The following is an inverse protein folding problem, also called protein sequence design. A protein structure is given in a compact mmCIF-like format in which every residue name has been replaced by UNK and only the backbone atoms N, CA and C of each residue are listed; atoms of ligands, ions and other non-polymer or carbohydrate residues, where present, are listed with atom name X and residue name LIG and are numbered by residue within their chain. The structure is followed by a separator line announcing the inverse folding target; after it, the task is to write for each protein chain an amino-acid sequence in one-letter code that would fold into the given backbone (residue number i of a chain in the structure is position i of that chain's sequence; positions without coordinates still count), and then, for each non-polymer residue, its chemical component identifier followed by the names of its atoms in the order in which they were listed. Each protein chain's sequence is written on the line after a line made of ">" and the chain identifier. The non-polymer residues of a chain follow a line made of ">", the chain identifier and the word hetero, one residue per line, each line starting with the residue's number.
data_IF_378924367804
#
_entry.id   IF_378924367804
#
_cell.length_a   1.000
_cell.length_b   1.000
_cell.length_c   1.000
_cell.angle_alpha   90.00
_cell.angle_beta   90.00
_cell.angle_gamma   90.00
#
_symmetry.space_group_name_H-M   'P 1'
#
loop_
_entity.id
_entity.type
_entity.pdbx_description
1 polymer ?
#
# COMPACT_ATOMS: atom_id res chain seq x y z
N UNK A 1 1.08 39.05 -2.85
CA UNK A 1 0.86 37.90 -3.43
C UNK A 1 1.63 36.89 -3.03
N UNK A 2 1.42 36.01 -2.06
CA UNK A 2 2.36 35.13 -1.53
C UNK A 2 2.77 34.16 -2.48
N UNK A 3 3.52 33.82 -3.47
CA UNK A 3 3.88 32.78 -4.51
C UNK A 3 2.99 31.48 -4.43
N UNK A 4 2.89 30.49 -5.66
CA UNK A 4 2.36 29.23 -4.85
C UNK A 4 3.37 28.10 -4.45
N UNK A 5 5.07 28.91 -4.41
CA UNK A 5 5.90 27.78 -3.62
C UNK A 5 6.40 27.98 -2.07
N UNK A 6 5.22 28.69 -1.23
CA UNK A 6 5.11 28.25 -0.11
C UNK A 6 3.83 27.83 0.55
N UNK A 7 3.19 26.65 -0.11
CA UNK A 7 1.56 26.25 0.70
C UNK A 7 2.07 25.58 1.49
N UNK A 8 1.47 25.94 3.12
CA UNK A 8 1.75 24.84 3.95
C UNK A 8 1.24 23.47 4.00
N UNK A 9 0.34 23.44 3.69
CA UNK A 9 -0.55 22.28 2.84
C UNK A 9 0.04 21.97 2.07
N UNK A 10 0.84 21.61 1.09
CA UNK A 10 1.49 21.25 -0.18
C UNK A 10 2.35 20.43 0.69
N UNK A 11 3.17 21.15 1.66
CA UNK A 11 4.36 20.88 2.04
C UNK A 11 3.78 19.55 3.24
N UNK A 12 2.97 19.68 3.84
CA UNK A 12 2.50 18.78 4.43
C UNK A 12 2.15 17.01 3.77
N UNK A 13 1.38 17.67 3.05
CA UNK A 13 1.11 16.63 1.96
C UNK A 13 2.25 15.65 1.23
N UNK A 14 3.39 16.58 0.49
CA UNK A 14 4.16 15.92 0.25
C UNK A 14 5.28 14.45 1.24
N UNK A 15 5.31 15.47 2.53
CA UNK A 15 5.84 15.08 3.46
C UNK A 15 4.97 13.42 4.13
N UNK A 16 3.61 13.70 3.83
CA UNK A 16 3.05 12.09 4.23
C UNK A 16 2.98 11.95 3.42
N UNK A 17 3.36 12.04 2.15
CA UNK A 17 3.37 11.11 0.81
C UNK A 17 4.59 10.20 0.87
N UNK A 18 5.71 11.25 1.00
CA UNK A 18 7.07 10.89 1.19
C UNK A 18 7.65 9.62 2.65
N UNK A 19 6.80 9.57 3.16
CA UNK A 19 6.34 8.94 4.79
C UNK A 19 5.90 7.74 4.03
N UNK A 20 4.70 7.64 3.39
CA UNK A 20 4.31 6.60 3.06
C UNK A 20 5.02 5.37 1.65
N UNK A 21 5.76 6.35 1.03
CA UNK A 21 6.54 5.60 0.24
C UNK A 21 7.72 4.92 0.73
N UNK A 22 8.51 5.57 1.65
CA UNK A 22 9.41 4.94 2.51
C UNK A 22 8.88 3.46 3.34
N UNK A 23 7.78 3.74 3.93
CA UNK A 23 6.82 2.57 4.28
C UNK A 23 6.94 1.56 3.57
N UNK A 24 6.18 1.77 2.11
CA UNK A 24 6.54 1.02 1.15
C UNK A 24 7.29 0.10 0.62
N UNK A 25 8.45 1.35 0.49
CA UNK A 25 9.92 0.67 -0.07
C UNK A 25 10.28 -0.63 0.89
N UNK A 26 10.11 -0.12 2.38
CA UNK A 26 10.86 -0.79 3.62
C UNK A 26 10.14 -1.81 3.51
N UNK A 27 8.69 -2.25 3.26
CA UNK A 27 8.10 -3.41 2.99
C UNK A 27 8.48 -4.14 2.15
N UNK A 28 8.08 -4.12 0.74
CA UNK A 28 8.92 -4.21 -0.22
C UNK A 28 10.20 -5.08 -0.18
N UNK A 29 11.26 -4.14 0.14
CA UNK A 29 12.41 -4.80 0.04
C UNK A 29 12.64 -5.81 1.31
N UNK A 30 12.01 -5.72 2.35
CA UNK A 30 11.76 -6.97 3.11
C UNK A 30 11.09 -7.68 2.57
N UNK A 31 9.92 -7.96 1.59
CA UNK A 31 9.49 -9.11 1.33
C UNK A 31 10.14 -9.60 -0.34
N UNK A 32 10.93 -9.00 -1.01
CA UNK A 32 12.23 -9.34 -1.29
C UNK A 32 13.07 -10.57 -0.90
N UNK A 33 13.73 -9.88 0.48
CA UNK A 33 14.64 -10.66 1.37
C UNK A 33 14.17 -11.95 1.88
N UNK A 34 12.92 -11.72 2.31
CA UNK A 34 12.27 -13.02 2.66
C UNK A 34 12.00 -14.05 1.90
N UNK A 35 11.43 -13.90 0.76
CA UNK A 35 10.55 -14.75 -0.01
C UNK A 35 12.14 -15.35 -0.85
N UNK A 36 13.30 -14.97 -0.56
CA UNK A 36 14.31 -15.46 -1.38
C UNK A 36 14.84 -16.85 -0.50
N UNK A 37 15.13 -16.59 0.94
CA UNK A 37 15.98 -17.51 2.02
C UNK A 37 15.20 -17.64 3.26
N UNK A 38 14.70 -16.56 4.24
CA UNK A 38 14.52 -16.64 5.39
C UNK A 38 13.72 -17.53 6.09
N UNK A 39 13.90 -18.25 6.95
CA UNK A 39 13.24 -19.77 7.94
C UNK A 39 12.35 -18.99 9.12
N UNK A 40 12.77 -17.86 9.50
CA UNK A 40 12.43 -17.09 10.22
C UNK A 40 10.99 -16.94 10.75
N UNK A 41 9.78 -17.70 10.29
CA UNK A 41 8.58 -17.25 9.72
C UNK A 41 7.77 -16.12 10.68
N UNK A 42 7.79 -16.46 12.12
CA UNK A 42 7.06 -15.62 13.29
C UNK A 42 7.62 -14.13 13.24
N UNK A 43 8.92 -14.19 13.64
CA UNK A 43 9.96 -12.77 13.34
C UNK A 43 9.13 -12.06 12.12
N UNK A 44 9.06 -12.68 10.85
CA UNK A 44 8.68 -12.03 9.82
C UNK A 44 7.61 -11.49 9.60
N UNK A 45 6.48 -12.68 9.97
CA UNK A 45 5.17 -11.99 10.03
C UNK A 45 4.93 -11.04 10.71
N UNK A 46 5.28 -11.17 12.08
CA UNK A 46 5.42 -9.54 13.09
C UNK A 46 6.09 -8.76 12.37
N UNK A 47 7.35 -8.40 11.58
CA UNK A 47 7.94 -7.27 10.64
C UNK A 47 6.66 -6.90 10.14
N UNK A 48 6.33 -8.24 9.25
CA UNK A 48 5.06 -7.57 8.22
C UNK A 48 3.93 -6.88 8.76
N UNK A 49 3.51 -7.65 9.32
CA UNK A 49 2.28 -6.72 10.52
C UNK A 49 2.59 -5.25 10.91
N UNK A 50 3.52 -4.75 11.53
CA UNK A 50 4.39 -3.83 11.77
C UNK A 50 4.38 -2.95 10.80
N UNK A 51 4.68 -3.60 9.67
CA UNK A 51 5.02 -2.40 8.50
C UNK A 51 3.83 -1.81 8.19
N UNK A 52 3.11 -3.12 7.65
CA UNK A 52 1.26 -2.61 6.94
C UNK A 52 0.72 -1.95 7.87
N UNK A 53 0.63 -2.05 9.17
CA UNK A 53 0.45 -1.12 9.95
C UNK A 53 0.60 0.29 9.71
N UNK A 54 1.84 0.38 9.59
CA UNK A 54 2.43 1.68 9.09
C UNK A 54 2.41 2.31 7.81
N UNK A 55 2.04 1.74 7.04
CA UNK A 55 1.63 1.87 5.69
C UNK A 55 -0.15 2.64 5.93
N UNK A 56 -0.74 1.32 6.38
CA UNK A 56 -1.89 1.60 6.93
C UNK A 56 -2.05 3.80 7.51
N UNK A 57 -1.83 3.74 8.60
CA UNK A 57 -1.39 5.13 8.85
C UNK A 57 -1.30 5.64 8.26
N UNK A 58 0.01 6.00 7.56
CA UNK A 58 0.16 6.64 6.27
C UNK A 58 -0.51 6.79 5.30
N UNK A 59 -1.42 6.02 4.73
CA UNK A 59 -2.64 6.22 4.10
C UNK A 59 -3.70 7.33 4.57
N UNK A 60 -3.77 7.14 5.87
CA UNK A 60 -4.84 7.81 6.75
C UNK A 60 -4.65 9.50 6.79
N UNK A 61 -3.16 9.18 6.87
CA UNK A 61 -2.57 10.65 7.09
C UNK A 61 -2.68 11.54 5.74
N UNK A 62 -1.89 10.83 4.45
CA UNK A 62 -2.41 11.48 3.10
C UNK A 62 -3.46 11.62 2.83
N UNK A 63 -4.72 10.74 2.86
CA UNK A 63 -6.19 11.37 2.83
C UNK A 63 -6.48 12.45 3.62
N UNK A 64 -6.05 12.58 4.67
CA UNK A 64 -6.37 13.68 5.62
C UNK A 64 -5.90 14.83 5.52
N UNK A 65 -4.38 14.76 4.79
CA UNK A 65 -3.55 16.28 3.97
C UNK A 65 -4.54 16.25 2.92
N UNK A 66 -4.51 15.43 2.27
CA UNK A 66 -5.05 15.84 0.95
C UNK A 66 -6.78 16.58 0.89
N UNK A 67 -7.37 16.13 1.90
CA UNK A 67 -8.43 16.94 1.98
C UNK A 67 -8.23 18.38 2.65
N UNK A 68 -7.32 18.50 3.52
CA UNK A 68 -6.96 19.82 3.46
C UNK A 68 -6.55 20.41 2.69
N UNK A 69 -5.56 19.85 1.59
CA UNK A 69 -4.78 20.78 0.47
C UNK A 69 -5.67 21.20 -0.60
N UNK A 70 -6.88 20.42 -0.58
CA UNK A 70 -8.19 20.75 -1.57
C UNK A 70 -8.82 21.86 -1.26
N UNK A 71 -9.05 21.85 0.35
CA UNK A 71 -9.91 22.89 0.88
C UNK A 71 -9.26 24.06 1.25
N UNK A 72 -7.67 24.23 1.14
CA UNK A 72 -7.02 25.45 1.04
C UNK A 72 -6.34 26.32 0.45
N UNK A 73 -6.30 25.53 -0.40
CA UNK A 73 -5.88 26.03 -2.11
C UNK A 73 -6.72 26.00 -3.42
N UNK A 74 -7.15 27.48 -4.10
CA UNK A 74 -8.04 27.44 -4.65
C UNK A 74 -7.18 26.87 -6.03
N UNK A 75 -7.80 25.40 -6.17
CA UNK A 75 -7.12 24.87 -7.28
C UNK A 75 -6.88 25.49 -9.00
N UNK A 76 -5.76 25.65 -9.32
CA UNK A 76 -5.62 26.20 -10.69
C UNK A 76 -6.33 24.95 -11.90
N UNK A 77 -5.89 25.49 -13.03
CA UNK A 77 -5.88 25.11 -14.42
C UNK A 77 -5.28 23.18 -13.77
N UNK A 78 -5.97 22.53 -14.48
CA UNK A 78 -5.24 20.86 -14.23
C UNK A 78 -4.01 20.78 -14.97
N UNK A 79 -2.90 19.87 -13.90
CA UNK A 79 -1.90 19.75 -14.81
C UNK A 79 -2.07 18.91 -15.93
N UNK A 80 -1.50 19.95 -17.16
CA UNK A 80 -1.86 19.34 -18.52
C UNK A 80 0.03 18.42 -18.98
N UNK A 81 0.92 18.11 -18.05
CA UNK A 81 1.77 17.66 -17.94
C UNK A 81 2.10 16.84 -16.96
N UNK A 82 1.43 15.64 -16.67
CA UNK A 82 1.90 14.82 -15.78
C UNK A 82 2.88 13.25 -15.81
N UNK A 83 4.19 13.46 -15.29
CA UNK A 83 4.78 12.87 -15.05
C UNK A 83 4.32 10.94 -15.85
N UNK A 84 4.89 10.26 -16.85
CA UNK A 84 4.08 9.16 -17.21
C UNK A 84 4.43 8.32 -16.16
N UNK A 85 3.37 7.66 -16.33
CA UNK A 85 3.15 6.25 -15.67
C UNK A 85 4.05 5.33 -15.36
N UNK A 86 4.33 4.68 -15.06
CA UNK A 86 6.11 4.04 -14.63
C UNK A 86 6.30 3.02 -15.71
N UNK A 87 7.73 2.22 -15.89
CA UNK A 87 7.67 1.20 -17.07
C UNK A 87 6.95 -0.13 -16.38
N UNK A 88 6.67 -0.50 -15.65
CA UNK A 88 6.08 -1.89 -15.32
C UNK A 88 4.63 -1.78 -15.79
N UNK A 89 3.94 -2.52 -16.51
CA UNK A 89 2.45 -2.68 -16.03
C UNK A 89 1.97 -3.55 -15.08
N UNK A 90 0.62 -3.54 -14.80
CA UNK A 90 0.42 -3.52 -13.71
C UNK A 90 0.66 -5.42 -13.62
N UNK A 91 -0.03 -6.00 -14.92
CA UNK A 91 0.19 -7.15 -14.60
C UNK A 91 1.64 -8.17 -14.94
N UNK A 92 2.50 -7.23 -15.20
CA UNK A 92 3.77 -7.67 -15.15
C UNK A 92 4.27 -7.96 -13.51
N UNK A 93 3.56 -6.76 -12.85
CA UNK A 93 4.21 -6.64 -11.39
C UNK A 93 3.40 -7.40 -10.37
N UNK A 94 2.25 -7.77 -11.09
CA UNK A 94 1.27 -9.04 -10.17
C UNK A 94 1.80 -10.59 -10.42
N UNK A 95 2.30 -10.46 -11.67
CA UNK A 95 2.68 -12.12 -12.47
C UNK A 95 4.32 -11.85 -11.54
N UNK A 96 5.13 -11.10 -11.22
CA UNK A 96 6.37 -10.65 -10.33
C UNK A 96 6.09 -11.37 -8.88
N UNK A 97 5.08 -10.82 -8.54
CA UNK A 97 4.79 -10.93 -6.72
C UNK A 97 4.27 -11.80 -6.60
N UNK A 98 3.27 -12.70 -7.20
CA UNK A 98 2.66 -14.00 -6.93
C UNK A 98 3.94 -15.16 -7.58
N UNK A 99 4.68 -14.67 -8.00
CA UNK A 99 5.30 -16.17 -8.41
C UNK A 99 6.66 -16.02 -7.26
N UNK A 100 6.65 -14.97 -6.54
CA UNK A 100 8.20 -14.87 -5.63
C UNK A 100 7.05 -15.36 -4.37
N UNK A 101 5.92 -15.06 -3.37
CA UNK A 101 5.23 -15.42 -2.25
C UNK A 101 4.64 -17.22 -2.90
N UNK A 102 4.18 -17.58 -4.03
CA UNK A 102 3.80 -18.93 -4.32
C UNK A 102 5.53 -19.93 -3.85
N UNK A 103 6.34 -19.26 -4.94
CA UNK A 103 7.71 -20.33 -3.95
C UNK A 103 7.90 -20.11 -2.77
N UNK A 104 7.37 -19.16 -2.06
CA UNK A 104 8.05 -18.60 -0.58
C UNK A 104 7.19 -20.18 0.34
N UNK A 105 5.77 -19.59 -0.19
CA UNK A 105 4.54 -20.48 0.54
C UNK A 105 4.91 -21.76 0.29
N UNK A 106 4.95 -22.57 -0.67
CA UNK A 106 5.43 -23.90 -1.28
C UNK A 106 6.86 -24.36 -0.55
N UNK A 107 7.92 -23.64 -0.34
CA UNK A 107 9.11 -24.09 0.38
C UNK A 107 9.23 -24.11 1.79
N UNK A 108 8.09 -23.16 2.35
CA UNK A 108 8.21 -23.13 3.63
C UNK A 108 6.76 -24.19 4.03
N UNK A 109 5.90 -25.00 2.74
CA UNK A 109 5.07 -25.84 3.47
C UNK A 109 3.80 -25.01 4.01
N UNK A 110 3.59 -23.45 3.83
CA UNK A 110 2.83 -22.78 4.41
C UNK A 110 1.30 -23.23 3.76
N UNK A 111 0.02 -23.50 4.78
CA UNK A 111 -1.11 -22.87 3.76
C UNK A 111 -1.27 -21.19 3.86
N UNK A 112 -1.97 -21.26 2.36
CA UNK A 112 -2.44 -20.14 1.06
C UNK A 112 -3.89 -19.77 1.85
N UNK A 113 -4.70 -21.04 2.18
CA UNK A 113 -5.94 -20.93 2.17
C UNK A 113 -6.39 -20.24 3.59
N UNK A 114 -7.26 -18.88 3.26
CA UNK A 114 -8.04 -18.74 4.63
C UNK A 114 -9.20 -18.49 4.32
N UNK A 115 -10.04 -18.32 5.76
CA UNK A 115 -11.85 -18.08 5.79
C UNK A 115 -11.49 -16.76 5.67
N UNK A 116 -12.77 -15.81 5.27
CA UNK A 116 -12.65 -14.52 5.01
C UNK A 116 -14.49 -14.38 5.19
N UNK A 117 -14.75 -13.42 6.25
CA UNK A 117 -16.26 -12.67 6.11
C UNK A 117 -15.96 -11.03 5.56
N UNK A 118 -16.85 -10.90 4.53
CA UNK A 118 -16.58 -9.68 4.59
C UNK A 118 -17.25 -8.41 5.09
N UNK A 119 -18.30 -8.60 6.38
CA UNK A 119 -18.87 -8.50 7.41
C UNK A 119 -18.77 -9.51 8.57
N UNK A 120 -18.06 -9.10 9.57
CA UNK A 120 -18.56 -9.76 10.84
C UNK A 120 -19.71 -9.65 11.52
N UNK A 121 -20.36 -8.37 11.14
CA UNK A 121 -21.85 -7.62 11.94
C UNK A 121 -22.84 -8.60 11.21
N UNK A 122 -22.44 -8.79 10.08
CA UNK A 122 -23.71 -9.60 9.03
C UNK A 122 -23.41 -11.51 9.67
N UNK A 123 -24.79 -11.87 10.12
CA UNK A 123 -24.45 -12.84 10.51
C UNK A 123 -25.34 -13.98 9.91
N UNK A 124 -26.09 -13.61 9.15
CA UNK A 124 -26.17 -14.37 7.63
C UNK A 124 -25.26 -14.83 6.77
N UNK A 125 -24.22 -14.05 6.83
CA UNK A 125 -23.10 -14.17 5.75
C UNK A 125 -21.83 -15.54 5.90
N UNK A 126 -21.81 -16.19 4.97
CA UNK A 126 -21.02 -17.66 4.92
C UNK A 126 -20.06 -16.97 4.94
N UNK A 127 -18.84 -17.70 5.81
CA UNK A 127 -17.05 -17.73 5.33
C UNK A 127 -16.87 -18.21 4.34
N UNK A 128 -15.96 -17.56 3.07
CA UNK A 128 -15.79 -17.63 1.61
C UNK A 128 -14.41 -18.06 2.03
N UNK A 129 -13.61 -18.87 1.09
CA UNK A 129 -12.40 -19.61 0.81
C UNK A 129 -11.58 -18.18 0.03
N UNK A 130 -10.74 -17.77 0.50
CA UNK A 130 -9.71 -16.71 0.19
C UNK A 130 -8.42 -17.60 -0.19
N UNK A 131 -7.00 -16.68 -0.61
CA UNK A 131 -5.98 -17.08 -0.89
C UNK A 131 -4.77 -16.06 -0.83
N UNK A 132 -4.19 -15.58 0.52
CA UNK A 132 -3.52 -15.02 0.89
C UNK A 132 -2.24 -14.39 -0.35
N UNK A 133 -2.14 -15.51 -0.74
CA UNK A 133 -0.99 -15.01 -1.93
C UNK A 133 -1.33 -14.35 -2.84
N UNK A 134 -2.94 -14.17 -3.20
CA UNK A 134 -3.40 -13.12 -4.36
C UNK A 134 -4.17 -12.05 -3.80
N UNK A 135 -4.01 -11.85 -2.07
CA UNK A 135 -3.92 -10.23 -1.64
C UNK A 135 -2.94 -10.16 -1.44
N UNK A 136 -1.80 -10.75 -0.61
CA UNK A 136 -0.21 -9.82 -0.91
C UNK A 136 0.74 -9.41 -2.35
N UNK A 137 -0.25 -10.74 -3.26
CA UNK A 137 0.61 -9.96 -4.49
C UNK A 137 -0.08 -8.46 -4.31
N UNK A 138 -1.87 -8.42 -4.90
CA UNK A 138 -2.48 -7.53 -4.97
C UNK A 138 -2.01 -6.05 -3.95
N UNK A 139 -1.35 -6.18 -2.58
CA UNK A 139 -0.94 -5.63 -1.98
C UNK A 139 0.50 -5.00 -2.63
N UNK A 140 1.24 -6.12 -2.55
CA UNK A 140 2.49 -5.40 -3.40
C UNK A 140 2.83 -4.38 -4.44
N UNK A 141 1.68 -5.14 -5.45
CA UNK A 141 1.72 -4.44 -6.80
C UNK A 141 1.12 -3.00 -6.46
N UNK A 142 -0.05 -2.62 -5.34
CA UNK A 142 -0.35 -1.17 -5.17
C UNK A 142 0.78 -0.45 -4.88
N UNK A 143 0.90 -1.05 -3.54
CA UNK A 143 2.60 -0.67 -2.93
C UNK A 143 3.48 -0.40 -3.81
N UNK A 144 4.08 -0.96 -5.20
CA UNK A 144 4.82 -0.51 -6.12
C UNK A 144 4.41 0.17 -6.83
N UNK A 145 3.34 0.37 -7.49
CA UNK A 145 2.93 1.31 -8.33
C UNK A 145 3.00 2.68 -8.15
N UNK A 146 2.11 3.15 -6.83
CA UNK A 146 2.07 4.17 -6.09
C UNK A 146 3.08 4.59 -5.29
N UNK A 147 4.16 3.86 -5.10
CA UNK A 147 5.41 4.64 -4.36
C UNK A 147 6.27 4.83 -6.12
N UNK A 148 6.01 4.26 -6.86
CA UNK A 148 7.00 4.68 -8.11
C UNK A 148 6.00 6.14 -8.63
N UNK A 149 4.88 6.37 -8.24
CA UNK A 149 4.40 7.65 -8.62
C UNK A 149 4.39 8.68 -7.65
N UNK A 150 4.58 8.34 -6.05
CA UNK A 150 5.63 9.38 -5.76
C UNK A 150 6.67 9.83 -5.81
N UNK A 151 8.12 8.22 -6.05
CA UNK A 151 9.09 8.80 -6.47
C UNK A 151 9.15 9.89 -7.92
N UNK A 152 8.15 9.24 -8.62
CA UNK A 152 8.06 10.55 -9.75
C UNK A 152 8.00 11.59 -9.74
N UNK A 153 7.45 11.95 -8.43
CA UNK A 153 7.14 13.84 -7.83
C UNK A 153 7.67 14.55 -7.34
N UNK A 154 8.04 15.82 -8.43
CA UNK A 154 8.84 16.78 -8.33
C UNK A 154 7.74 17.76 -7.12
N UNK A 155 8.36 17.75 -5.76
CA UNK A 155 8.07 18.73 -4.95
C UNK A 155 8.02 19.86 -5.05
N UNK A 156 9.20 20.32 -5.82
CA UNK A 156 9.21 21.75 -6.43
C UNK A 156 8.54 22.36 -7.52
N UNK A 157 7.55 21.31 -8.57
CA UNK A 157 6.78 21.60 -9.60
C UNK A 157 5.40 21.83 -8.65
N UNK A 158 4.77 22.93 -10.05
CA UNK A 158 3.48 23.37 -9.47
C UNK A 158 2.19 22.85 -8.81
N UNK A 159 1.32 22.98 -7.81
CA UNK A 159 1.15 22.47 -7.03
C UNK A 159 -0.55 21.60 -7.32
N UNK A 160 -1.04 22.02 -8.73
CA UNK A 160 -1.81 21.75 -9.18
C UNK A 160 -1.26 19.86 -9.76
N UNK A 161 -0.82 19.49 -10.00
CA UNK A 161 0.21 17.93 -10.50
C UNK A 161 0.08 17.47 -8.98
N UNK A 162 0.58 17.81 -7.46
CA UNK A 162 0.68 17.20 -6.37
C UNK A 162 -0.57 17.08 -5.74
N UNK A 163 -1.56 17.72 -6.51
CA UNK A 163 -2.99 16.75 -6.08
C UNK A 163 -3.43 15.89 -6.66
N UNK A 164 -2.73 15.78 -8.17
CA UNK A 164 -3.82 14.83 -9.39
C UNK A 164 -2.97 13.83 -8.67
N UNK A 165 -1.40 13.81 -8.57
CA UNK A 165 -0.46 12.85 -8.07
C UNK A 165 -0.81 11.95 -6.56
N UNK A 166 -1.56 12.96 -5.66
CA UNK A 166 -1.95 12.02 -4.58
C UNK A 166 -3.23 11.37 -5.05
N UNK A 167 -4.08 11.94 -5.26
CA UNK A 167 -5.97 11.36 -5.39
C UNK A 167 -5.60 10.49 -7.00
N UNK A 168 -4.75 10.49 -7.88
CA UNK A 168 -5.50 9.57 -9.03
C UNK A 168 -4.57 8.40 -9.13
N UNK A 169 -3.58 8.42 -8.15
CA UNK A 169 -2.06 7.95 -8.72
C UNK A 169 -1.68 7.23 -7.60
N UNK A 170 -2.24 7.74 -6.44
CA UNK A 170 -1.80 6.63 -5.00
C UNK A 170 -2.93 6.61 -4.49
N UNK A 171 -4.11 7.79 -3.61
CA UNK A 171 -5.20 7.10 -3.01
C UNK A 171 -6.35 6.75 -3.57
N UNK A 172 -6.67 6.75 -5.02
CA UNK A 172 -7.53 6.04 -5.92
C UNK A 172 -7.45 4.39 -6.11
N UNK A 173 -5.99 4.25 -6.51
CA UNK A 173 -5.52 3.05 -6.85
C UNK A 173 -5.10 2.05 -5.04
N UNK A 174 -4.73 2.93 -4.42
CA UNK A 174 -4.87 2.39 -2.76
C UNK A 174 -6.77 1.91 -2.19
N UNK A 175 -7.83 2.93 -2.32
CA UNK A 175 -8.91 2.91 -2.54
C UNK A 175 -9.84 1.36 -2.91
N UNK A 176 -9.41 1.32 -4.25
CA UNK A 176 -9.85 0.23 -5.15
C UNK A 176 -9.70 -0.99 -5.55
N UNK A 177 -7.68 -0.88 -5.30
CA UNK A 177 -7.35 -2.42 -4.87
C UNK A 177 -6.94 -2.47 -3.55
N UNK A 178 -5.83 -1.78 -3.34
CA UNK A 178 -5.05 -1.83 -2.28
C UNK A 178 -5.76 -1.89 -0.80
N UNK A 179 -6.82 -1.24 -0.54
CA UNK A 179 -7.12 -1.38 0.53
C UNK A 179 -8.09 -2.57 1.31
N UNK A 180 -8.71 -2.93 0.40
CA UNK A 180 -9.42 -4.55 0.91
C UNK A 180 -8.46 -5.33 1.20
N UNK A 181 -7.03 -5.57 0.46
CA UNK A 181 -5.83 -6.68 0.72
C UNK A 181 -4.87 -6.01 1.80
N UNK A 182 -4.72 -4.92 1.97
CA UNK A 182 -4.46 -4.32 3.13
C UNK A 182 -4.99 -5.00 4.77
N UNK A 183 -6.61 -4.83 4.55
CA UNK A 183 -6.92 -5.00 6.23
C UNK A 183 -7.30 -6.66 5.98
N UNK A 184 -7.44 -7.67 4.92
CA UNK A 184 -7.46 -8.99 5.12
C UNK A 184 -6.09 -9.28 5.27
N UNK A 185 -4.98 -9.14 4.70
CA UNK A 185 -3.40 -9.57 5.01
C UNK A 185 -3.34 -8.76 6.56
N UNK A 186 -3.38 -7.99 7.19
CA UNK A 186 -3.58 -7.62 8.52
C UNK A 186 -4.42 -8.30 9.81
N UNK A 187 -5.51 -9.15 9.15
CA UNK A 187 -6.00 -9.61 9.77
C UNK A 187 -5.46 -10.86 10.03
N UNK A 188 -4.86 -11.88 8.77
CA UNK A 188 -4.63 -13.26 8.34
C UNK A 188 -3.24 -12.97 9.45
N UNK A 189 -2.71 -12.04 9.26
CA UNK A 189 -1.09 -12.15 9.73
C UNK A 189 -1.46 -11.98 11.55
N UNK A 190 -2.12 -11.20 11.98
CA UNK A 190 -2.72 -11.25 13.15
C UNK A 190 -3.40 -12.02 13.68
N UNK A 191 -4.41 -13.34 13.06
CA UNK A 191 -4.88 -14.81 12.95
C UNK A 191 -3.23 -15.50 13.26
N UNK A 192 -3.34 -15.60 12.39
CA UNK A 192 -1.40 -16.43 12.13
C UNK A 192 -0.41 -16.37 13.37
N UNK A 193 -0.48 -15.15 13.58
CA UNK A 193 0.85 -14.97 14.66
C UNK A 193 -0.37 -15.21 16.21
N UNK A 194 -0.89 -15.12 16.71
CA UNK A 194 -1.72 -15.68 17.49
C UNK A 194 -1.63 -17.07 18.15
N UNK A 195 -2.21 -18.04 16.57
CA UNK A 195 -1.92 -19.24 16.78
C UNK A 195 -0.71 -19.67 16.76
N UNK A 196 0.34 -19.41 16.84
CA UNK A 196 2.01 -19.61 17.14
C UNK A 196 2.13 -19.04 18.41
N UNK A 197 1.84 -18.24 18.71
CA UNK A 197 1.59 -18.03 20.44
C UNK A 197 1.24 -18.35 21.10
N UNK A 198 0.08 -19.46 20.95
CA UNK A 198 -1.07 -19.71 21.94
C UNK A 198 -0.19 -21.30 22.81
N UNK A 199 1.17 -22.05 21.68
CA UNK A 199 1.65 -22.82 22.06
C UNK A 199 2.93 -22.65 22.44
#
# INVERSE_FOLDING_TARGET
>A
MPGPEDHPAAERLGRALGGLRQAQETWLEDCFQVCEDDPAFTATFRRWEEQLTIIKLHLHRAETRLLHFVNAAPLGEPATDLPPRGPLRRSELAHLWRTRFEAYFTTHHLDSVYRRLDSVLDHDQEAMSADIITDLTQLAETAQLTSNAIAALDLAADPSGLEEIAFYRVISPWRTHGQAALMDVLRWLAETLREQEEW
#
